data_IF_552129580392
#
_entry.id   IF_552129580392
#
_cell.length_a   1.000
_cell.length_b   1.000
_cell.length_c   1.000
_cell.angle_alpha   90.00
_cell.angle_beta   90.00
_cell.angle_gamma   90.00
#
_symmetry.space_group_name_H-M   'P 1'
#
loop_
_entity.id
_entity.type
_entity.pdbx_description
1 polymer ?
#
# COMPACT_ATOMS: atom_id res chain seq x y z
N UNK A 1 -19.44 -18.75 17.31
CA UNK A 1 -19.44 -17.49 16.20
C UNK A 1 -18.13 -17.53 16.15
N UNK A 2 -17.35 -17.81 14.83
CA UNK A 2 -15.82 -17.65 14.11
C UNK A 2 -15.80 -16.15 13.96
N UNK A 3 -15.01 -15.32 15.29
CA UNK A 3 -14.56 -13.94 14.71
C UNK A 3 -14.05 -13.72 13.73
N UNK A 4 -14.71 -12.25 12.93
CA UNK A 4 -14.05 -12.22 12.07
C UNK A 4 -12.43 -11.49 11.57
N UNK A 5 -11.72 -12.43 10.21
CA UNK A 5 -10.49 -11.94 10.58
C UNK A 5 -9.75 -11.15 9.44
N UNK A 6 -9.26 -10.37 9.26
CA UNK A 6 -8.56 -9.80 8.70
C UNK A 6 -7.31 -9.89 7.91
N UNK A 7 -7.83 -10.28 6.30
CA UNK A 7 -6.81 -10.79 5.46
C UNK A 7 -5.62 -10.40 5.43
N UNK A 8 -4.35 -10.54 6.08
CA UNK A 8 -2.95 -10.28 5.54
C UNK A 8 -2.58 -10.01 3.90
N UNK A 9 -3.27 -10.66 3.35
CA UNK A 9 -3.07 -11.13 1.79
C UNK A 9 -3.21 -10.18 0.94
N UNK A 10 -4.40 -9.69 1.38
CA UNK A 10 -5.23 -7.82 1.02
C UNK A 10 -4.66 -6.84 1.38
N UNK A 11 -4.14 -6.82 2.57
CA UNK A 11 -2.84 -5.50 2.64
C UNK A 11 -1.69 -5.60 1.95
N UNK A 12 -1.09 -6.83 1.78
CA UNK A 12 0.32 -7.09 1.41
C UNK A 12 -0.07 -6.78 -0.28
N UNK A 13 -0.94 -6.98 -0.96
CA UNK A 13 -1.20 -6.67 -2.51
C UNK A 13 -1.77 -5.11 -2.52
N UNK A 14 -2.58 -4.71 -1.45
CA UNK A 14 -2.75 -3.52 -1.60
C UNK A 14 -1.84 -2.32 -1.62
N UNK A 15 -1.03 -2.59 -0.29
CA UNK A 15 0.08 -1.92 -0.35
C UNK A 15 1.37 -2.23 -1.84
N UNK A 16 1.57 -3.26 -2.29
CA UNK A 16 2.40 -3.15 -3.77
C UNK A 16 1.88 -2.50 -4.36
N UNK A 17 0.04 -2.22 -4.90
CA UNK A 17 -0.59 -1.82 -5.76
C UNK A 17 -0.41 -0.25 -5.46
N UNK A 18 -0.24 0.63 -4.28
CA UNK A 18 -0.12 1.80 -3.96
C UNK A 18 1.66 2.35 -4.24
N UNK A 19 2.22 1.26 -4.20
CA UNK A 19 3.72 1.41 -4.01
C UNK A 19 4.02 1.66 -5.59
N UNK A 20 3.68 0.89 -6.27
CA UNK A 20 3.85 0.34 -7.80
C UNK A 20 2.85 1.44 -8.92
N UNK A 21 1.95 2.03 -8.42
CA UNK A 21 1.49 3.21 -8.94
C UNK A 21 1.72 4.11 -8.61
N UNK A 22 2.48 4.80 -7.59
CA UNK A 22 3.33 5.90 -7.19
C UNK A 22 4.94 5.60 -7.92
N UNK A 23 5.40 4.78 -8.05
CA UNK A 23 6.54 4.28 -8.96
C UNK A 23 6.37 5.12 -10.63
N UNK A 24 5.31 4.19 -11.10
CA UNK A 24 4.63 4.59 -12.46
C UNK A 24 4.20 5.96 -12.14
N UNK A 25 3.46 6.35 -11.36
CA UNK A 25 3.36 8.21 -11.80
C UNK A 25 4.50 8.61 -11.83
N UNK A 26 5.71 8.39 -10.42
CA UNK A 26 7.12 9.31 -10.76
C UNK A 26 7.78 9.64 -12.00
N UNK A 27 7.80 7.78 -12.46
CA UNK A 27 8.46 7.50 -14.08
C UNK A 27 8.19 8.30 -14.96
N UNK A 28 6.90 8.76 -14.89
CA UNK A 28 5.81 9.40 -15.66
C UNK A 28 5.70 10.84 -16.00
N UNK A 29 6.07 11.71 -14.25
CA UNK A 29 5.94 12.58 -14.54
C UNK A 29 7.24 13.66 -13.64
N UNK A 30 7.94 12.92 -13.10
CA UNK A 30 9.01 13.45 -12.34
C UNK A 30 10.79 12.98 -13.32
N UNK A 31 11.04 14.22 -14.23
CA UNK A 31 12.66 13.84 -14.95
C UNK A 31 13.61 13.01 -14.10
N UNK A 32 14.22 12.99 -12.80
CA UNK A 32 15.03 12.14 -12.13
C UNK A 32 14.74 10.86 -11.99
N UNK A 33 13.60 10.34 -11.97
CA UNK A 33 13.04 8.79 -11.48
C UNK A 33 13.24 8.19 -13.31
N UNK A 34 14.51 6.79 -12.87
CA UNK A 34 14.63 6.41 -14.06
C UNK A 34 13.19 5.32 -14.91
N UNK A 35 13.22 5.25 -16.15
CA UNK A 35 11.81 4.66 -16.34
C UNK A 35 11.96 3.12 -15.79
N UNK A 36 11.26 2.35 -15.71
CA UNK A 36 11.18 1.09 -15.09
C UNK A 36 10.34 0.19 -15.42
N UNK A 37 10.02 -0.31 -16.63
CA UNK A 37 9.15 -1.57 -16.82
C UNK A 37 8.31 -2.49 -15.77
N UNK A 38 9.36 -3.13 -14.84
CA UNK A 38 9.05 -3.33 -13.99
C UNK A 38 7.98 -3.06 -12.83
N UNK A 39 8.18 -1.35 -12.95
CA UNK A 39 6.86 -1.25 -11.80
C UNK A 39 5.65 -1.42 -12.62
N UNK A 40 5.77 -0.98 -13.75
CA UNK A 40 4.43 -1.72 -14.60
C UNK A 40 3.64 -2.78 -14.72
N UNK A 41 4.48 -3.76 -14.56
CA UNK A 41 4.30 -5.57 -14.70
C UNK A 41 3.92 -5.29 -13.09
N UNK A 42 4.58 -5.48 -12.28
CA UNK A 42 4.40 -5.23 -10.59
C UNK A 42 2.63 -4.60 -10.29
N UNK A 43 2.65 -3.65 -10.38
CA UNK A 43 1.12 -2.86 -10.86
C UNK A 43 -0.05 -3.76 -11.27
N UNK A 44 0.16 -4.92 -12.65
CA UNK A 44 -0.49 -5.57 -13.69
C UNK A 44 -0.76 -6.24 -12.67
N UNK A 45 0.80 -7.11 -12.41
CA UNK A 45 -0.03 -8.44 -11.52
C UNK A 45 -0.68 -8.19 -10.46
N UNK A 46 -0.25 -7.56 -9.35
CA UNK A 46 -0.94 -7.28 -7.93
C UNK A 46 -2.05 -6.77 -8.50
N UNK A 47 -2.51 -6.14 -9.25
CA UNK A 47 -4.45 -5.72 -9.64
C UNK A 47 -4.42 -6.70 -9.56
N UNK A 48 -4.17 -7.48 -10.72
CA UNK A 48 -4.99 -9.14 -11.52
C UNK A 48 -5.12 -9.57 -10.04
N UNK A 49 -3.93 -10.23 -9.12
CA UNK A 49 -4.06 -10.90 -7.85
C UNK A 49 -5.30 -10.50 -7.18
N UNK A 50 -4.92 -9.22 -7.02
CA UNK A 50 -6.06 -8.50 -5.83
C UNK A 50 -7.44 -8.88 -6.17
N UNK A 51 -7.72 -8.20 -7.39
CA UNK A 51 -9.33 -8.79 -8.30
C UNK A 51 -9.54 -10.20 -7.96
N UNK A 52 -9.17 -11.33 -8.48
CA UNK A 52 -8.71 -12.58 -8.09
C UNK A 52 -9.07 -12.82 -6.58
N UNK A 53 -8.65 -11.99 -5.60
CA UNK A 53 -8.70 -12.13 -4.21
C UNK A 53 -9.90 -11.69 -3.74
N UNK A 54 -10.08 -10.33 -3.98
CA UNK A 54 -11.48 -9.98 -4.15
C UNK A 54 -12.72 -10.59 -4.74
N UNK A 55 -12.98 -11.12 -5.18
CA UNK A 55 -13.61 -12.06 -5.86
C UNK A 55 -13.77 -13.37 -5.09
N UNK A 56 -12.88 -13.76 -4.47
CA UNK A 56 -12.90 -15.33 -3.83
C UNK A 56 -13.53 -14.94 -2.15
N UNK A 57 -13.20 -13.95 -1.41
CA UNK A 57 -13.19 -13.43 -0.38
C UNK A 57 -13.80 -12.43 -0.59
N UNK A 58 -15.41 -12.25 -1.14
CA UNK A 58 -16.46 -11.43 -1.26
C UNK A 58 -17.31 -10.57 0.20
N UNK A 59 -16.95 -12.10 1.09
CA UNK A 59 -18.04 -11.31 2.60
C UNK A 59 -16.81 -11.08 3.55
N UNK A 60 -15.36 -10.69 3.12
CA UNK A 60 -14.23 -9.62 3.98
C UNK A 60 -14.15 -8.55 3.81
N UNK A 61 -15.69 -8.01 4.43
CA UNK A 61 -16.15 -6.28 4.22
C UNK A 61 -14.59 -5.87 5.64
N UNK A 62 -14.31 -6.62 6.30
CA UNK A 62 -13.55 -5.68 7.48
C UNK A 62 -12.11 -5.60 7.07
N UNK A 63 -11.42 -6.37 5.96
CA UNK A 63 -9.98 -6.16 5.26
C UNK A 63 -10.14 -4.73 5.04
N UNK A 64 -11.39 -4.47 3.94
CA UNK A 64 -11.90 -3.23 3.34
C UNK A 64 -10.53 -1.94 3.44
N UNK A 65 -11.13 -1.32 4.80
CA UNK A 65 -10.48 -0.22 5.12
C UNK A 65 -9.19 -0.06 5.99
N UNK A 66 -8.29 -1.56 6.38
CA UNK A 66 -7.52 -1.32 6.28
C UNK A 66 -6.14 -2.06 5.21
N UNK A 67 -6.96 -2.16 3.96
CA UNK A 67 -6.04 -2.57 2.77
C UNK A 67 -6.20 -1.36 1.95
N UNK A 68 -7.29 -0.40 1.84
CA UNK A 68 -7.09 1.11 1.94
C UNK A 68 -5.80 2.13 2.39
N UNK A 69 -5.68 1.95 3.79
CA UNK A 69 -4.41 2.28 4.69
C UNK A 69 -3.32 1.78 4.18
N UNK A 70 -3.20 0.36 3.64
CA UNK A 70 -2.21 -0.22 3.53
C UNK A 70 -1.40 0.21 2.28
N UNK A 71 -2.71 0.49 1.26
CA UNK A 71 -2.31 1.05 -0.19
C UNK A 71 -1.78 2.96 -0.06
N UNK A 72 -2.38 3.47 0.65
CA UNK A 72 -1.92 5.24 1.06
C UNK A 72 -0.91 4.34 1.54
N UNK A 73 -0.36 4.20 2.21
CA UNK A 73 1.06 3.94 2.93
C UNK A 73 1.84 3.09 2.02
N UNK A 74 1.82 2.01 0.99
CA UNK A 74 2.62 2.25 -0.12
C UNK A 74 2.60 3.77 -0.76
N UNK A 75 1.95 4.46 -1.59
CA UNK A 75 2.01 5.39 -2.37
C UNK A 75 2.85 6.43 -1.56
N UNK A 76 2.49 6.91 -0.16
CA UNK A 76 3.37 7.76 0.60
C UNK A 76 5.06 6.83 0.81
N UNK A 77 5.06 5.89 0.99
CA UNK A 77 6.41 5.47 1.16
C UNK A 77 7.39 5.49 -0.24
N UNK A 78 6.62 5.16 -1.02
CA UNK A 78 7.71 5.56 -2.35
C UNK A 78 7.64 6.75 -2.59
N UNK A 79 6.88 7.47 -2.65
CA UNK A 79 7.09 9.08 -2.25
C UNK A 79 7.84 9.77 -0.96
N UNK A 80 7.71 9.26 -0.48
CA UNK A 80 9.03 9.69 0.83
C UNK A 80 10.32 9.13 0.14
N UNK A 81 10.65 7.76 0.03
CA UNK A 81 11.67 7.58 -0.42
C UNK A 81 11.99 8.51 -2.08
N UNK A 82 11.37 8.68 -2.81
CA UNK A 82 12.36 9.67 -3.93
C UNK A 82 12.47 10.82 -3.26
N UNK A 83 11.37 11.72 -2.04
CA UNK A 83 11.98 12.82 -1.79
C UNK A 83 13.11 12.37 -0.87
N UNK A 84 13.67 11.39 -0.32
CA UNK A 84 15.13 11.46 -0.08
C UNK A 84 15.88 11.24 -1.41
N UNK A 85 16.00 10.09 -2.10
CA UNK A 85 17.17 10.04 -3.21
C UNK A 85 17.09 11.96 -4.20
N UNK A 86 16.31 12.62 -4.81
CA UNK A 86 15.86 13.75 -5.23
C UNK A 86 15.94 14.82 -4.20
N UNK A 87 16.46 15.62 -3.39
CA UNK A 87 15.87 16.59 -2.53
C UNK A 87 15.06 18.01 -3.13
N UNK A 88 16.02 17.59 -4.40
CA UNK A 88 15.42 19.22 -5.26
C UNK A 88 13.97 18.81 -5.87
N UNK A 89 13.44 17.79 -5.49
CA UNK A 89 12.06 18.02 -6.11
C UNK A 89 11.54 18.05 -4.77
N UNK A 90 11.52 19.01 -3.60
CA UNK A 90 11.05 19.30 -2.40
C UNK A 90 10.83 18.68 -1.05
N UNK A 91 9.89 18.99 -0.37
CA UNK A 91 10.37 18.40 1.28
C UNK A 91 9.90 16.95 0.98
N UNK A 92 10.07 15.80 2.16
CA UNK A 92 9.54 14.45 2.26
C UNK A 92 8.65 14.90 3.26
N UNK A 93 8.40 15.64 3.87
CA UNK A 93 7.72 15.33 5.18
C UNK A 93 6.48 15.10 5.51
N UNK A 94 5.68 16.00 4.56
CA UNK A 94 4.51 15.42 4.22
C UNK A 94 4.39 14.19 4.14
N UNK A 95 4.79 13.33 2.82
CA UNK A 95 5.34 11.85 3.08
C UNK A 95 5.17 10.89 3.72
N UNK A 96 6.42 11.87 4.46
CA UNK A 96 7.03 10.93 6.21
C UNK A 96 5.96 10.89 7.22
N UNK A 97 5.31 11.87 7.28
CA UNK A 97 4.48 11.81 8.41
C UNK A 97 3.63 11.33 7.80
N UNK A 98 2.70 11.14 7.00
CA UNK A 98 1.01 10.74 6.41
C UNK A 98 1.60 8.92 6.83
N UNK A 99 3.00 8.34 5.82
CA UNK A 99 3.15 6.98 5.92
C UNK A 99 3.46 6.69 7.77
N UNK A 100 3.70 7.31 8.37
CA UNK A 100 3.92 7.38 9.89
C UNK A 100 2.67 7.30 10.74
N UNK A 101 1.78 7.87 10.48
CA UNK A 101 0.18 7.70 11.00
C UNK A 101 -0.25 6.55 10.55
N UNK A 102 -0.03 6.84 9.24
CA UNK A 102 -0.98 5.46 8.52
C UNK A 102 -0.84 3.79 8.85
N UNK A 103 0.85 4.25 9.53
CA UNK A 103 1.51 2.88 9.48
C UNK A 103 1.54 2.45 10.97
N UNK A 104 1.42 3.67 11.96
CA UNK A 104 0.67 3.69 13.84
C UNK A 104 -0.67 3.15 13.51
N UNK A 105 -1.51 3.33 13.10
CA UNK A 105 -3.17 3.31 13.14
C UNK A 105 -3.18 1.69 12.61
N UNK A 106 -2.10 1.14 11.31
CA UNK A 106 -2.69 0.11 10.67
C UNK A 106 -1.85 -1.22 11.42
N UNK A 107 -0.89 -0.80 12.34
CA UNK A 107 -0.04 -1.51 13.43
C UNK A 107 -1.26 -1.70 14.50
N UNK A 108 -1.38 -0.49 15.40
CA UNK A 108 -2.63 -0.23 16.67
C UNK A 108 -3.36 -1.72 16.05
N UNK A 109 -3.94 -1.33 15.11
CA UNK A 109 -5.13 -2.11 14.82
C UNK A 109 -5.05 -3.80 14.48
N UNK A 110 -4.03 -3.97 13.78
CA UNK A 110 -3.25 -5.38 13.82
C UNK A 110 -2.57 -5.73 14.86
N UNK A 111 -2.12 -4.91 16.33
CA UNK A 111 -2.08 -5.95 17.35
C UNK A 111 -3.08 -5.48 18.39
N UNK A 112 -3.87 -4.69 18.44
CA UNK A 112 -4.71 -4.01 19.07
C UNK A 112 -6.65 -4.43 19.14
N UNK A 113 -6.49 -4.74 17.77
CA UNK A 113 -7.98 -4.59 17.27
C UNK A 113 -8.49 -6.10 18.02
N UNK A 114 -9.70 -5.83 18.22
CA UNK A 114 -10.21 -7.24 19.18
C UNK A 114 -10.53 -8.31 17.87
N UNK A 115 -9.94 -8.63 17.31
CA UNK A 115 -9.84 -9.35 16.02
C UNK A 115 -8.62 -10.71 16.09
N UNK A 116 -8.24 -11.24 15.94
CA UNK A 116 -7.50 -12.12 15.93
C UNK A 116 -7.18 -12.87 14.70
N UNK A 117 -5.85 -12.79 13.95
CA UNK A 117 -5.45 -12.71 12.65
C UNK A 117 -5.39 -14.43 12.10
N UNK A 118 -5.54 -14.78 10.83
CA UNK A 118 -5.16 -16.17 10.28
C UNK A 118 -4.12 -15.46 9.20
N UNK A 119 -3.03 -16.41 9.33
CA UNK A 119 -2.21 -16.31 8.03
C UNK A 119 -2.67 -16.58 6.85
#
# INVERSE_FOLDING_TARGET
>A
MSQPIISLKWLVYTYIIGLSLSACYSMLTKQPVPFSFFAFLTLFFSVNHFYALYIKEADNEISIRPAWVAFFIGIFSYSAFIGTQHPELGSNLFSVTLTLILAIWLIYKLMFGDKRYSA
#
